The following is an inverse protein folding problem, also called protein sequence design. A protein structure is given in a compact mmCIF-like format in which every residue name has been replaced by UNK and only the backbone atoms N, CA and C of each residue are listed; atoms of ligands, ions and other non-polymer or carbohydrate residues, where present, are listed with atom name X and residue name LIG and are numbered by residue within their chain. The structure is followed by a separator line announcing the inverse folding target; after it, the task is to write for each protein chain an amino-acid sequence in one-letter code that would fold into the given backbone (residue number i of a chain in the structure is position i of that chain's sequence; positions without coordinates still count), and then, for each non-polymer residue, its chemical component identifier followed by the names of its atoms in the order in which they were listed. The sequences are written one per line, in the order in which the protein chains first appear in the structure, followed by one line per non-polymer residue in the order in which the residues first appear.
data_IF_733919861571
#
_entry.id   IF_733919861571
#
_cell.length_a   1.000
_cell.length_b   1.000
_cell.length_c   1.000
_cell.angle_alpha   90.00
_cell.angle_beta   90.00
_cell.angle_gamma   90.00
#
_symmetry.space_group_name_H-M   'P 1'
#
loop_
_entity.id
_entity.type
_entity.pdbx_description
1 polymer ?
#
# COMPACT_ATOMS: atom_id res chain seq x y z
N UNK A 1 -8.07 -4.58 11.43
CA UNK A 1 -6.61 -4.20 11.88
C UNK A 1 -6.16 -4.82 10.71
N UNK A 2 -4.45 -4.45 10.69
CA UNK A 2 -3.99 -5.45 9.71
C UNK A 2 -3.08 -6.95 10.11
N UNK A 3 -2.77 -7.91 9.33
CA UNK A 3 -2.76 -9.14 9.81
C UNK A 3 -1.28 -9.07 10.29
N UNK A 4 -1.04 -10.08 10.87
CA UNK A 4 0.08 -10.49 11.76
C UNK A 4 1.58 -10.21 10.49
N UNK A 5 1.32 -10.69 9.83
CA UNK A 5 2.62 -10.48 8.80
C UNK A 5 2.84 -9.44 7.96
N UNK A 6 1.64 -8.47 8.50
CA UNK A 6 1.73 -7.00 7.50
C UNK A 6 2.01 -6.04 8.60
N UNK A 7 1.59 -6.56 10.00
CA UNK A 7 1.26 -5.75 11.07
C UNK A 7 2.77 -4.33 11.11
N UNK A 8 3.69 -5.09 11.27
CA UNK A 8 4.83 -4.48 11.37
C UNK A 8 5.32 -3.29 10.27
N UNK A 9 4.88 -3.32 8.91
CA UNK A 9 4.96 -2.40 8.56
C UNK A 9 4.12 -1.68 8.09
N UNK A 10 2.75 -1.56 8.60
CA UNK A 10 2.08 -0.93 8.64
C UNK A 10 2.33 0.17 10.07
N UNK A 11 3.11 -0.20 10.96
CA UNK A 11 3.29 0.22 12.65
C UNK A 11 4.30 1.47 12.04
N UNK A 12 5.25 0.89 11.75
CA UNK A 12 6.40 1.56 10.94
C UNK A 12 6.18 3.16 10.69
N UNK A 13 5.05 2.87 9.08
CA UNK A 13 4.76 3.80 8.89
C UNK A 13 3.64 5.08 10.45
N UNK A 14 3.18 4.65 10.94
CA UNK A 14 2.83 5.33 11.86
C UNK A 14 3.65 6.15 12.91
N UNK A 15 4.43 5.05 13.39
CA UNK A 15 6.05 5.65 14.14
C UNK A 15 6.74 7.01 13.40
N UNK A 16 6.93 6.64 12.35
CA UNK A 16 7.55 7.44 11.61
C UNK A 16 7.06 9.09 11.38
N UNK A 17 5.42 9.05 11.21
CA UNK A 17 4.64 9.98 11.62
C UNK A 17 4.83 10.77 13.09
N UNK A 18 4.69 10.18 13.57
CA UNK A 18 5.27 10.60 15.13
C UNK A 18 6.07 11.24 15.22
N UNK A 19 7.54 10.40 14.61
CA UNK A 19 8.75 11.33 14.71
C UNK A 19 8.91 12.34 14.11
N UNK A 20 8.02 12.69 12.74
CA UNK A 20 8.16 13.76 11.82
C UNK A 20 7.13 14.75 12.77
N UNK A 21 6.18 14.25 13.16
CA UNK A 21 5.33 15.51 14.36
C UNK A 21 6.11 16.11 15.49
N UNK A 22 6.94 14.90 15.56
CA UNK A 22 7.43 15.52 17.45
C UNK A 22 9.15 16.28 16.86
N UNK A 23 9.73 16.04 15.89
CA UNK A 23 10.55 16.88 15.81
C UNK A 23 10.52 17.63 14.90
N UNK A 24 9.33 18.00 14.33
CA UNK A 24 9.55 19.05 13.34
C UNK A 24 7.65 19.39 13.04
N UNK A 25 7.26 19.67 14.26
CA UNK A 25 6.02 20.32 14.29
C UNK A 25 5.19 20.87 13.39
N UNK A 26 3.96 20.92 13.36
CA UNK A 26 3.47 21.96 12.16
C UNK A 26 2.69 23.18 12.68
N UNK A 27 3.34 23.70 13.52
CA UNK A 27 3.00 25.12 14.40
C UNK A 27 4.74 25.78 14.51
N UNK A 28 5.89 24.93 14.27
CA UNK A 28 6.98 25.84 14.15
C UNK A 28 7.35 26.76 13.33
N UNK A 29 7.77 27.82 13.41
CA UNK A 29 8.02 29.18 11.92
C UNK A 29 8.96 28.53 10.71
N UNK A 30 8.94 28.39 9.78
CA UNK A 30 9.56 28.19 8.53
C UNK A 30 10.10 27.20 8.30
N UNK A 31 9.39 25.46 8.70
CA UNK A 31 9.15 24.46 8.91
C UNK A 31 8.72 23.73 7.67
N UNK A 32 7.89 24.31 6.58
CA UNK A 32 6.75 24.14 5.94
C UNK A 32 7.44 23.61 4.92
N UNK A 33 8.55 23.92 4.51
CA UNK A 33 9.15 23.64 3.16
C UNK A 33 9.95 21.87 3.72
N UNK A 34 10.15 22.08 4.61
CA UNK A 34 10.83 20.87 5.41
C UNK A 34 9.88 19.66 5.22
N UNK A 35 8.76 20.17 6.21
CA UNK A 35 7.48 19.40 6.17
C UNK A 35 6.69 18.48 4.91
N UNK A 36 6.53 19.54 3.72
CA UNK A 36 6.75 19.00 2.48
C UNK A 36 7.70 17.85 2.08
N UNK A 37 9.29 18.12 2.26
CA UNK A 37 9.71 17.54 1.79
C UNK A 37 9.97 15.71 2.96
N UNK A 38 9.29 16.14 3.79
CA UNK A 38 8.70 15.34 4.76
C UNK A 38 7.54 14.21 4.64
N UNK A 39 6.65 14.87 3.94
CA UNK A 39 5.82 14.21 3.50
C UNK A 39 5.60 13.88 2.14
N UNK A 40 6.32 13.85 0.96
CA UNK A 40 6.73 13.25 -0.11
C UNK A 40 7.92 12.03 0.12
N UNK A 41 8.36 12.30 1.36
CA UNK A 41 9.25 11.10 1.45
C UNK A 41 8.22 9.50 2.53
N UNK A 42 7.62 10.51 3.06
CA UNK A 42 6.29 9.33 3.62
C UNK A 42 5.77 8.67 2.91
N UNK A 43 5.49 9.18 1.60
CA UNK A 43 4.61 8.80 0.32
C UNK A 43 5.32 7.48 -0.12
N UNK A 44 6.56 8.39 -0.49
CA UNK A 44 7.52 7.18 -1.23
C UNK A 44 8.03 6.10 -0.11
N UNK A 45 8.11 6.13 1.58
CA UNK A 45 8.21 4.58 2.04
C UNK A 45 6.63 4.10 2.11
N UNK A 46 5.56 4.65 2.40
CA UNK A 46 4.38 4.53 2.30
C UNK A 46 4.11 3.14 1.01
N UNK A 47 4.56 3.46 -0.09
CA UNK A 47 4.34 2.91 -1.35
C UNK A 47 5.32 1.87 -1.99
N UNK A 48 6.93 2.24 -0.99
CA UNK A 48 7.60 0.62 -1.23
C UNK A 48 6.89 -0.47 -0.04
N UNK A 49 6.81 0.46 1.18
CA UNK A 49 5.70 -0.56 1.60
C UNK A 49 4.55 -1.18 1.38
N UNK A 50 3.59 -1.33 0.78
CA UNK A 50 2.70 -1.35 0.26
C UNK A 50 3.08 -2.53 -1.15
N UNK A 51 4.24 -2.20 -2.12
CA UNK A 51 5.12 -3.27 -2.77
C UNK A 51 5.59 -4.66 -2.19
N UNK A 52 6.51 -4.12 -0.98
CA UNK A 52 6.62 -5.27 0.12
C UNK A 52 5.59 -6.19 0.46
N UNK A 53 4.48 -5.46 1.00
CA UNK A 53 3.23 -6.26 1.28
C UNK A 53 2.81 -7.09 0.57
N UNK A 54 2.46 -6.84 -0.71
CA UNK A 54 2.53 -7.45 -2.32
C UNK A 54 2.90 -8.65 -2.34
N UNK A 55 4.41 -8.31 -2.57
CA UNK A 55 5.60 -9.61 -2.45
C UNK A 55 5.38 -10.45 -1.90
N UNK A 56 5.12 -10.01 -0.49
CA UNK A 56 5.11 -10.99 0.72
C UNK A 56 4.08 -11.86 0.71
N UNK A 57 2.79 -11.41 0.26
CA UNK A 57 1.38 -12.10 0.30
C UNK A 57 1.79 -13.28 -0.97
N UNK A 58 2.00 -12.55 -2.30
CA UNK A 58 2.45 -13.41 -3.14
C UNK A 58 3.54 -15.02 -2.89
N UNK A 59 4.41 -14.43 -2.65
CA UNK A 59 5.56 -15.46 -1.79
C UNK A 59 5.02 -16.48 -0.86
N UNK A 60 4.47 -16.18 -0.24
CA UNK A 60 3.55 -16.90 0.84
C UNK A 60 2.59 -17.95 0.13
N UNK A 61 1.86 -17.39 -0.99
CA UNK A 61 1.10 -18.45 -1.26
C UNK A 61 1.64 -19.37 -2.17
N UNK A 62 2.80 -18.55 -2.91
CA UNK A 62 3.19 -19.89 -3.84
C UNK A 62 4.18 -20.68 -3.06
N UNK A 63 4.77 -20.52 -1.93
CA UNK A 63 5.33 -21.50 -0.48
C UNK A 63 4.73 -22.69 -0.22
N UNK A 64 3.33 -22.47 -0.26
CA UNK A 64 2.39 -23.84 -0.23
C UNK A 64 2.21 -24.26 -1.19
N UNK A 65 2.80 -24.56 -2.50
CA UNK A 65 2.68 -25.36 -3.53
C UNK A 65 3.98 -25.89 -3.48
N UNK A 66 4.73 -25.73 -2.86
CA UNK A 66 6.87 -25.97 -2.49
C UNK A 66 7.51 -24.65 -2.80
N UNK A 67 8.79 -25.23 -2.41
CA UNK A 67 9.67 -24.32 -1.99
C UNK A 67 10.48 -23.68 -3.57
N UNK A 68 10.04 -24.60 -4.37
CA UNK A 68 10.49 -24.20 -5.58
C UNK A 68 9.95 -23.08 -6.54
N UNK A 69 8.51 -23.12 -5.89
CA UNK A 69 7.06 -22.43 -6.28
C UNK A 69 7.30 -21.15 -6.01
N UNK A 70 8.33 -21.04 -4.55
CA UNK A 70 8.65 -19.74 -3.69
C UNK A 70 9.83 -19.13 -3.90
N UNK A 71 11.16 -19.56 -4.57
CA UNK A 71 12.22 -19.30 -5.36
C UNK A 71 11.53 -18.49 -7.24
N UNK A 72 11.16 -19.32 -7.49
CA UNK A 72 10.11 -18.99 -8.61
C UNK A 72 9.24 -17.50 -8.76
N UNK A 73 8.71 -17.54 -7.83
CA UNK A 73 7.53 -16.35 -7.30
C UNK A 73 8.87 -15.01 -7.11
N UNK A 74 9.93 -15.05 -5.66
CA UNK A 74 10.48 -14.44 -5.23
C UNK A 74 11.13 -14.08 -6.67
N UNK A 75 11.82 -14.47 -7.38
CA UNK A 75 13.00 -13.85 -8.49
C UNK A 75 12.21 -13.09 -9.66
N UNK A 76 10.51 -13.57 -10.01
CA UNK A 76 9.73 -13.04 -10.66
C UNK A 76 9.25 -11.72 -10.22
N UNK A 77 9.31 -11.57 -9.12
CA UNK A 77 8.75 -10.40 -8.56
C UNK A 77 9.42 -9.71 -7.93
N UNK A 78 10.93 -9.82 -7.68
CA UNK A 78 11.70 -9.36 -6.62
C UNK A 78 12.08 -7.57 -7.09
N UNK A 79 11.22 -7.47 -8.37
CA UNK A 79 11.45 -5.78 -8.81
C UNK A 79 10.23 -5.61 -8.82
N UNK A 80 8.95 -5.25 -8.22
CA UNK A 80 7.67 -4.67 -8.18
C UNK A 80 7.35 -2.75 -8.98
N UNK A 81 8.64 -2.39 -8.70
CA UNK A 81 8.49 -0.60 -9.14
C UNK A 81 7.04 -0.57 -9.29
N UNK A 82 6.45 -0.02 -8.41
CA UNK A 82 5.01 0.91 -8.72
C UNK A 82 3.77 -0.01 -9.47
N UNK A 83 4.65 -1.19 -9.69
CA UNK A 83 3.13 -1.90 -10.34
C UNK A 83 2.20 -2.65 -9.19
N UNK A 84 2.02 -1.66 -9.08
CA UNK A 84 0.84 -2.13 -7.45
C UNK A 84 -0.36 -1.66 -7.65
N UNK A 85 -0.52 -0.83 -8.89
CA UNK A 85 -2.34 -0.59 -9.09
C UNK A 85 -3.15 -1.70 -8.58
N UNK A 86 -4.59 -0.93 -8.82
CA UNK A 86 -5.64 -1.61 -8.95
C UNK A 86 -5.55 -3.16 -9.70
N UNK A 87 -5.13 -2.39 -11.12
CA UNK A 87 -5.00 -3.52 -12.54
C UNK A 87 -4.15 -4.40 -12.34
N UNK A 88 -2.71 -4.13 -11.75
CA UNK A 88 -1.16 -4.99 -11.63
C UNK A 88 -1.80 -6.00 -10.32
N UNK A 89 -2.52 -5.41 -9.44
CA UNK A 89 -3.01 -6.33 -8.47
C UNK A 89 -3.67 -7.26 -9.07
N UNK A 90 -4.92 -6.81 -9.44
CA UNK A 90 -5.97 -7.91 -10.22
C UNK A 90 -5.68 -8.83 -11.11
N UNK A 91 -4.17 -8.71 -11.67
CA UNK A 91 -3.72 -9.28 -13.00
C UNK A 91 -2.47 -10.16 -11.85
N UNK A 92 -2.12 -9.70 -11.03
CA UNK A 92 -1.27 -10.99 -10.17
C UNK A 92 -2.20 -11.75 -10.02
N UNK A 93 -3.15 -11.43 -8.79
CA UNK A 93 -4.13 -12.80 -8.29
C UNK A 93 -4.49 -13.42 -9.61
N UNK A 94 -5.22 -13.12 -10.66
CA UNK A 94 -5.18 -14.16 -11.76
C UNK A 94 -4.13 -15.02 -12.34
N UNK A 95 -3.06 -14.58 -12.23
CA UNK A 95 -1.74 -15.26 -12.75
C UNK A 95 -1.27 -16.37 -12.02
N UNK A 96 -2.01 -16.29 -10.44
CA UNK A 96 -2.20 -17.01 -9.52
C UNK A 96 -2.81 -17.98 -9.50
N UNK A 97 -4.18 -17.54 -9.44
CA UNK A 97 -5.49 -18.78 -9.23
C UNK A 97 -6.51 -17.52 -9.70
N UNK A 98 -7.09 -18.10 -10.93
CA UNK A 98 -8.59 -17.30 -11.19
C UNK A 98 -9.34 -16.94 -10.24
N UNK A 99 -9.67 -18.08 -8.87
CA UNK A 99 -10.38 -17.81 -7.76
C UNK A 99 -10.40 -16.89 -7.14
N UNK A 100 -8.88 -16.67 -6.88
CA UNK A 100 -7.83 -15.76 -5.96
C UNK A 100 -8.59 -14.57 -6.00
N UNK A 101 -8.30 -14.19 -7.76
CA UNK A 101 -9.23 -12.64 -8.24
C UNK A 101 -10.76 -12.27 -8.21
N UNK A 102 -11.33 -13.65 -8.18
CA UNK A 102 -12.53 -13.56 -7.79
C UNK A 102 -12.99 -12.95 -6.70
N UNK A 103 -12.43 -13.61 -5.36
CA UNK A 103 -11.66 -12.97 -4.03
C UNK A 103 -11.73 -11.96 -4.20
N UNK A 104 -10.73 -11.43 -4.37
CA UNK A 104 -9.94 -10.23 -4.22
C UNK A 104 -11.02 -8.66 -4.63
N UNK A 105 -12.23 -9.43 -5.80
CA UNK A 105 -12.72 -8.34 -6.62
C UNK A 105 -13.96 -8.30 -5.63
N UNK A 106 -14.34 -9.39 -5.08
CA UNK A 106 -15.68 -9.88 -3.79
C UNK A 106 -15.04 -9.04 -2.31
N UNK A 107 -13.84 -9.33 -2.05
CA UNK A 107 -13.79 -8.95 -0.92
C UNK A 107 -13.60 -7.25 -1.17
N UNK A 108 -12.52 -6.49 -1.95
CA UNK A 108 -12.83 -5.24 -2.10
C UNK A 108 -13.84 -4.59 -2.31
N UNK A 109 -14.59 -5.30 -3.29
CA UNK A 109 -16.01 -4.25 -3.37
C UNK A 109 -16.62 -4.42 -2.30
N UNK A 110 -16.78 -5.15 -1.41
CA UNK A 110 -17.47 -4.99 -0.24
C UNK A 110 -16.83 -3.71 0.81
N UNK A 111 -15.61 -3.80 0.74
CA UNK A 111 -14.79 -2.72 1.69
C UNK A 111 -15.07 -1.30 1.29
N UNK A 112 -14.73 -1.48 0.14
CA UNK A 112 -15.20 -0.02 -1.04
C UNK A 112 -16.48 0.64 -1.04
N UNK A 113 -17.72 -0.15 -0.88
CA UNK A 113 -18.95 0.19 0.00
C UNK A 113 -18.94 0.73 1.18
N UNK A 114 -18.42 0.25 2.10
CA UNK A 114 -18.20 0.77 3.43
C UNK A 114 -17.19 1.48 3.19
N UNK A 115 -16.21 1.81 2.82
CA UNK A 115 -14.97 3.03 2.70
C UNK A 115 -15.97 3.99 2.30
N UNK A 116 -16.93 4.36 0.93
CA UNK A 116 -17.41 5.40 0.00
C UNK A 116 -18.12 5.59 1.02
N UNK A 117 -18.91 5.26 1.66
CA UNK A 117 -20.30 5.66 2.36
C UNK A 117 -19.86 6.41 3.89
N UNK A 118 -18.81 6.01 4.32
CA UNK A 118 -18.59 6.33 5.68
C UNK A 118 -17.56 7.74 5.48
N UNK A 119 -16.70 7.83 4.14
CA UNK A 119 -15.79 8.60 4.25
C UNK A 119 -15.68 9.22 2.54
N UNK A 120 -16.92 9.26 1.46
CA UNK A 120 -16.61 9.49 0.40
C UNK A 120 -16.16 9.57 -0.63
N UNK A 121 -15.06 8.61 -0.23
CA UNK A 121 -13.66 8.47 -0.91
C UNK A 121 -13.38 7.16 -1.28
N UNK A 122 -13.35 6.95 -2.55
CA UNK A 122 -13.11 5.63 -3.06
C UNK A 122 -11.43 5.05 -2.74
N UNK A 123 -11.16 3.68 -2.35
CA UNK A 123 -9.99 3.15 -1.92
C UNK A 123 -9.14 3.36 -2.90
N UNK A 124 -9.32 2.71 -3.89
CA UNK A 124 -8.89 2.50 -5.45
C UNK A 124 -7.70 3.82 -5.71
N UNK A 125 -8.59 5.02 -5.97
CA UNK A 125 -8.68 5.85 -6.48
C UNK A 125 -7.30 6.83 -5.31
N UNK A 126 -7.56 6.36 -4.24
CA UNK A 126 -6.37 6.59 -2.89
C UNK A 126 -5.39 5.88 -3.11
N UNK A 127 -5.05 4.03 -3.80
CA UNK A 127 -3.92 4.11 -3.83
C UNK A 127 -3.35 4.33 -4.97
N UNK A 128 -4.63 4.82 -6.41
CA UNK A 128 -3.74 5.60 -7.42
C UNK A 128 -2.83 6.89 -6.91
N UNK A 129 -3.58 7.82 -6.83
CA UNK A 129 -3.32 9.06 -5.77
C UNK A 129 -1.61 9.00 -5.04
N UNK A 130 -1.40 7.50 -4.19
CA UNK A 130 -0.59 7.49 -3.80
C UNK A 130 0.75 7.16 -4.57
N UNK A 131 0.24 6.59 -5.36
CA UNK A 131 1.36 6.40 -6.54
C UNK A 131 1.27 7.51 -7.60
N UNK A 132 0.90 8.50 -7.73
CA UNK A 132 0.81 9.62 -8.69
C UNK A 132 1.90 10.26 -7.80
N UNK A 133 1.34 10.84 -5.70
CA UNK A 133 2.15 11.28 -5.37
C UNK A 133 3.55 11.07 -5.29
N UNK A 134 3.93 9.51 -5.30
CA UNK A 134 5.23 8.84 -5.14
C UNK A 134 6.13 9.45 -6.07
N UNK A 135 5.65 9.41 -7.86
CA UNK A 135 6.20 9.68 -8.75
C UNK A 135 6.73 11.01 -8.93
N UNK A 136 5.67 11.77 -8.68
CA UNK A 136 5.89 13.09 -8.90
C UNK A 136 7.31 13.22 -7.68
N UNK A 137 7.26 13.08 -6.68
CA UNK A 137 8.14 13.61 -5.49
C UNK A 137 9.48 12.74 -5.97
N UNK A 138 9.35 11.79 -6.35
CA UNK A 138 10.94 10.80 -6.59
C UNK A 138 11.54 11.03 -8.01
N UNK A 139 10.43 11.88 -9.07
CA UNK A 139 10.99 12.02 -10.18
C UNK A 139 11.18 13.60 -10.65
N UNK A 140 10.27 14.09 -10.12
CA UNK A 140 10.19 15.45 -10.34
C UNK A 140 10.18 16.55 -8.94
N UNK A 141 10.54 15.85 -8.15
CA UNK A 141 10.80 16.84 -6.59
C UNK A 141 9.47 17.59 -6.33
N UNK A 142 8.35 17.34 -6.89
CA UNK A 142 6.91 17.79 -7.04
C UNK A 142 6.49 17.71 -5.41
N UNK A 143 6.00 18.41 -4.35
CA UNK A 143 5.62 18.86 -3.13
C UNK A 143 3.88 19.05 -3.31
N UNK A 144 3.27 17.78 -3.38
CA UNK A 144 1.76 17.46 -3.78
C UNK A 144 0.76 17.61 -2.53
N UNK A 145 1.88 16.94 -1.61
CA UNK A 145 1.06 16.80 -0.28
C UNK A 145 1.29 17.20 0.97
N UNK A 146 0.48 16.85 1.93
CA UNK A 146 1.08 17.35 3.39
C UNK A 146 1.06 15.58 4.19
N UNK A 147 1.84 15.88 5.34
CA UNK A 147 1.69 14.54 5.95
C UNK A 147 0.38 13.98 6.65
N UNK A 148 -0.29 15.38 6.58
CA UNK A 148 -1.76 14.49 7.49
C UNK A 148 -2.74 13.94 5.89
N UNK A 149 -3.05 14.71 4.83
CA UNK A 149 -3.07 14.35 3.68
C UNK A 149 -2.45 13.14 3.48
N UNK A 150 -1.13 12.57 2.89
CA UNK A 150 -0.93 11.24 2.86
C UNK A 150 -1.19 10.03 4.19
N UNK A 151 -1.00 10.92 4.82
CA UNK A 151 -1.83 9.48 6.16
C UNK A 151 -3.47 9.13 5.91
N UNK A 152 -4.13 9.87 5.64
CA UNK A 152 -5.52 10.07 5.21
C UNK A 152 -5.66 9.52 4.28
N UNK A 153 -5.04 9.55 3.34
CA UNK A 153 -5.06 8.63 1.44
C UNK A 153 -4.63 7.36 2.28
N UNK A 154 -3.27 7.29 2.92
CA UNK A 154 -2.74 5.60 3.21
C UNK A 154 -3.46 4.75 3.86
N UNK A 155 -4.46 5.46 5.02
CA UNK A 155 -5.44 4.80 5.84
C UNK A 155 -6.52 4.38 4.40
N UNK A 156 -7.19 4.58 3.75
CA UNK A 156 -8.17 4.50 2.70
C UNK A 156 -7.64 3.32 1.35
N UNK A 157 -5.88 3.88 0.95
CA UNK A 157 -5.63 2.85 -0.21
C UNK A 157 -5.41 1.97 0.49
N UNK A 158 -4.72 1.82 2.41
CA UNK A 158 -4.46 0.09 2.81
C UNK A 158 -5.74 -0.58 2.46
N UNK A 159 -7.10 -0.56 2.63
CA UNK A 159 -7.96 -1.51 2.55
C UNK A 159 -7.95 -2.00 1.15
N UNK A 160 -7.32 -1.71 -0.45
CA UNK A 160 -6.92 -2.51 -1.41
C UNK A 160 -5.43 -3.53 -0.84
N UNK A 161 -5.09 -3.21 -0.42
CA UNK A 161 -3.32 -3.84 -0.50
C UNK A 161 -3.63 -5.11 0.64
N UNK A 162 -5.10 -4.80 1.79
CA UNK A 162 -5.56 -5.85 2.80
C UNK A 162 -6.26 -6.85 2.20
N UNK A 163 -7.07 -5.90 1.11
CA UNK A 163 -8.46 -6.81 0.71
C UNK A 163 -7.63 -7.93 -0.03
N UNK A 164 -6.64 -7.44 -0.83
CA UNK A 164 -5.45 -8.10 -1.81
C UNK A 164 -4.87 -9.38 -0.76
N UNK A 165 -4.62 -8.87 0.07
CA UNK A 165 -3.72 -10.17 1.25
C UNK A 165 -4.40 -10.91 1.36
N UNK A 166 -5.78 -10.24 1.96
CA UNK A 166 -7.15 -11.67 2.03
C UNK A 166 -7.64 -12.31 1.20
N UNK A 167 -7.43 -12.05 -0.24
CA UNK A 167 -7.99 -12.94 -0.93
C UNK A 167 -6.86 -14.17 -0.86
N UNK A 168 -5.64 -14.39 -0.75
CA UNK A 168 -4.62 -15.21 -0.75
C UNK A 168 -4.60 -15.50 0.76
N UNK A 169 -5.51 -15.56 1.30
CA UNK A 169 -5.30 -16.17 3.27
C UNK A 169 -6.46 -16.81 2.78
N UNK A 170 -7.50 -16.75 2.62
CA UNK A 170 -8.69 -17.29 2.43
C UNK A 170 -9.04 -18.09 1.51
N UNK A 171 -7.89 -19.54 1.71
CA UNK A 171 -8.14 -20.93 1.06
C UNK A 171 -8.39 -22.12 2.09
N UNK A 172 -10.01 -21.73 2.56
CA UNK A 172 -9.96 -22.92 3.14
C UNK A 172 -10.93 -23.60 1.90
#
# INVERSE_FOLDING_TARGET
MPPEDLREHFSRVDKLVQEMNQFVPADARGVNEFRADLAGMLVVTIAAMYETCVKTTMILYAGRFGREFEGFTERNYNKLSSKISHRDLRRYASTFDPNVCERFDAILDRRRKTAVRLSGKNPIRQLDQMLDWRHDFAHAGLRQTTISEAMSTHRLASIVILSFHKSFSDIG
#
